data_IF_047680635978
#
_entry.id   IF_047680635978
#
_cell.length_a   1.000
_cell.length_b   1.000
_cell.length_c   1.000
_cell.angle_alpha   90.00
_cell.angle_beta   90.00
_cell.angle_gamma   90.00
#
_symmetry.space_group_name_H-M   'P 1'
#
loop_
_entity.id
_entity.type
_entity.pdbx_description
1 polymer ?
#
# COMPACT_ATOMS: atom_id res chain seq x y z
N UNK A 1 9.50 21.30 -6.39
CA UNK A 1 10.65 19.41 -6.69
C UNK A 1 8.92 18.09 -7.00
N UNK A 2 8.84 17.53 -7.60
CA UNK A 2 7.65 17.16 -7.98
C UNK A 2 8.11 15.30 -6.38
N UNK A 3 6.90 15.08 -5.53
CA UNK A 3 7.11 14.95 -4.64
C UNK A 3 6.59 13.14 -5.16
N UNK A 4 6.81 11.96 -4.76
CA UNK A 4 7.01 10.56 -4.85
C UNK A 4 6.32 9.78 -3.38
N UNK A 5 5.47 9.01 -3.62
CA UNK A 5 5.28 7.91 -2.44
C UNK A 5 4.99 7.02 -2.81
N UNK A 6 5.42 5.74 -2.20
CA UNK A 6 4.65 4.03 -2.62
C UNK A 6 3.69 3.79 -1.57
N UNK A 7 2.72 3.28 -2.31
CA UNK A 7 1.58 2.60 -1.45
C UNK A 7 1.80 1.42 -1.32
N UNK A 8 2.15 0.39 -0.53
CA UNK A 8 1.71 -0.33 -0.35
C UNK A 8 1.02 -1.56 0.10
N UNK A 9 -0.04 -2.35 -0.21
CA UNK A 9 -1.01 -3.26 0.49
C UNK A 9 -0.67 -4.03 1.56
N UNK A 10 -1.39 -3.95 3.04
CA UNK A 10 -1.20 -4.47 3.97
C UNK A 10 -1.29 -6.17 3.56
N UNK A 11 -0.70 -6.93 4.52
CA UNK A 11 -0.88 -8.17 4.52
C UNK A 11 -2.13 -9.26 5.39
N UNK A 12 -2.39 -10.17 5.10
CA UNK A 12 -3.70 -10.88 6.15
C UNK A 12 -2.36 -11.73 7.27
N UNK A 13 -1.56 -12.31 7.04
CA UNK A 13 -0.13 -12.94 8.40
C UNK A 13 0.23 -11.78 8.62
N UNK A 14 -0.03 -11.63 9.74
CA UNK A 14 0.46 -10.33 11.13
C UNK A 14 1.43 -10.88 12.04
N UNK A 15 2.25 -10.59 13.05
CA UNK A 15 2.25 -10.22 14.45
C UNK A 15 0.93 -10.91 15.24
N UNK A 16 1.07 -11.49 16.35
CA UNK A 16 -0.09 -11.79 17.50
C UNK A 16 -0.12 -10.32 18.27
N UNK A 17 0.75 -9.75 18.19
CA UNK A 17 1.23 -8.29 18.78
C UNK A 17 0.93 -6.89 18.60
N UNK A 18 0.74 -6.41 18.99
CA UNK A 18 1.24 -4.54 19.30
C UNK A 18 2.86 -4.06 18.15
N UNK A 19 2.96 -4.12 17.11
CA UNK A 19 4.04 -3.52 16.61
C UNK A 19 3.69 -2.28 15.65
N UNK A 20 4.84 -2.00 15.01
CA UNK A 20 4.70 -1.05 14.18
C UNK A 20 4.00 -1.30 12.92
N UNK A 21 3.78 -0.68 11.77
CA UNK A 21 3.07 -0.99 10.80
C UNK A 21 4.12 -2.20 9.54
N UNK A 22 5.31 -1.50 9.19
CA UNK A 22 6.46 -1.96 8.75
C UNK A 22 6.82 -3.53 9.48
N UNK A 23 6.76 -3.97 11.12
CA UNK A 23 7.43 -4.90 11.45
C UNK A 23 6.19 -6.13 11.79
N UNK A 24 4.53 -5.32 11.74
CA UNK A 24 3.17 -5.74 12.14
C UNK A 24 3.06 -7.06 10.73
N UNK A 25 2.94 -6.35 9.97
CA UNK A 25 3.33 -7.48 8.38
C UNK A 25 3.84 -8.50 8.43
N UNK A 26 4.16 -9.36 8.29
CA UNK A 26 4.73 -10.50 7.84
C UNK A 26 5.14 -11.70 7.09
N UNK A 27 4.06 -11.61 6.10
CA UNK A 27 4.13 -12.36 4.77
C UNK A 27 5.39 -11.95 4.02
N UNK A 28 5.65 -12.95 2.94
CA UNK A 28 6.83 -12.83 2.15
C UNK A 28 6.07 -11.64 1.06
N UNK A 29 5.17 -11.74 0.39
CA UNK A 29 5.58 -10.77 -0.94
C UNK A 29 5.37 -9.35 -0.02
N UNK A 30 4.68 -9.26 1.71
CA UNK A 30 4.52 -7.89 1.81
C UNK A 30 6.55 -7.39 2.22
N UNK A 31 7.34 -8.08 2.88
CA UNK A 31 8.21 -7.89 3.06
C UNK A 31 9.31 -7.50 1.74
N UNK A 32 8.87 -8.41 0.68
CA UNK A 32 9.59 -8.28 -0.70
C UNK A 32 8.82 -6.61 -1.44
N UNK A 33 7.71 -6.23 -1.15
CA UNK A 33 7.46 -5.20 -1.60
C UNK A 33 8.06 -3.71 -0.79
N UNK A 34 7.91 -4.26 0.46
CA UNK A 34 8.72 -3.31 1.49
C UNK A 34 10.05 -2.90 1.28
N UNK A 35 10.96 -3.96 0.72
CA UNK A 35 12.41 -4.04 0.84
C UNK A 35 12.34 -3.25 -0.72
N UNK A 36 11.49 -3.08 -2.08
CA UNK A 36 11.45 -3.00 -2.87
C UNK A 36 10.95 -1.24 -3.17
N UNK A 37 10.25 -1.00 -2.45
CA UNK A 37 9.55 0.14 -2.14
C UNK A 37 11.07 0.77 -1.52
N UNK A 38 11.59 0.22 -0.37
CA UNK A 38 12.97 1.50 0.18
C UNK A 38 14.05 1.58 -1.29
N UNK A 39 13.97 0.69 -2.08
CA UNK A 39 14.97 0.93 -3.26
C UNK A 39 14.72 2.22 -4.20
N UNK A 40 13.19 2.19 -4.45
CA UNK A 40 12.19 3.53 -5.25
C UNK A 40 13.18 5.01 -4.99
N UNK A 41 13.35 4.98 -3.47
CA UNK A 41 14.65 6.44 -3.69
C UNK A 41 13.25 7.38 -3.31
N UNK A 42 11.81 7.17 -3.06
CA UNK A 42 10.84 7.91 -2.87
C UNK A 42 10.88 8.59 -1.48
N UNK A 43 10.21 9.55 -1.38
CA UNK A 43 10.19 10.76 -0.45
C UNK A 43 9.51 9.86 0.67
N UNK A 44 8.09 8.85 0.53
CA UNK A 44 7.70 8.35 2.00
C UNK A 44 7.14 7.17 1.20
N UNK A 45 6.82 5.85 2.00
CA UNK A 45 6.37 4.89 2.03
C UNK A 45 5.11 4.71 3.25
N UNK A 46 4.05 4.50 2.20
CA UNK A 46 2.62 4.49 3.10
C UNK A 46 2.04 2.72 3.10
N UNK A 47 1.62 2.49 3.95
CA UNK A 47 0.31 1.33 3.94
C UNK A 47 -1.20 1.23 3.55
N UNK A 48 -1.41 0.59 2.63
CA UNK A 48 -2.81 0.65 2.25
C UNK A 48 -3.64 -0.41 3.42
N UNK A 49 -3.82 -0.20 4.33
CA UNK A 49 -4.40 -0.84 5.57
C UNK A 49 -6.28 -0.85 5.34
N UNK A 50 -6.60 -2.04 5.31
CA UNK A 50 -7.55 -2.59 5.35
C UNK A 50 -8.75 -1.98 5.90
N UNK A 51 -8.12 -1.43 7.47
CA UNK A 51 -8.84 -1.41 8.54
C UNK A 51 -8.77 0.14 8.72
N UNK A 52 -7.63 1.01 8.66
CA UNK A 52 -7.03 2.17 8.96
C UNK A 52 -6.99 2.79 8.38
N UNK A 53 -7.16 2.74 6.72
CA UNK A 53 -6.64 3.23 5.66
C UNK A 53 -5.24 3.56 5.15
N UNK A 54 -4.52 4.54 5.10
CA UNK A 54 -2.99 5.45 5.31
C UNK A 54 -2.28 5.09 6.55
N UNK A 55 -1.42 4.37 6.73
CA UNK A 55 -0.53 4.05 8.02
C UNK A 55 1.15 4.37 7.49
N UNK A 56 1.61 4.72 8.20
CA UNK A 56 3.18 5.00 8.16
C UNK A 56 3.80 3.67 8.55
N UNK A 57 4.90 3.53 8.33
CA UNK A 57 5.68 2.54 8.44
C UNK A 57 5.76 2.34 10.18
N UNK A 58 6.38 3.42 10.60
CA UNK A 58 6.54 3.48 11.94
C UNK A 58 5.32 3.86 13.14
N UNK A 59 4.21 3.79 12.75
CA UNK A 59 2.33 3.85 13.26
C UNK A 59 2.45 2.54 14.43
N UNK A 60 2.34 2.82 15.14
CA UNK A 60 2.07 1.56 16.38
C UNK A 60 0.61 1.17 16.14
N UNK A 61 0.29 0.19 15.68
CA UNK A 61 -1.27 -0.85 15.79
C UNK A 61 -0.89 -2.06 16.11
N UNK A 62 -2.52 -2.90 16.93
CA UNK A 62 -2.75 -4.10 17.64
C UNK A 62 -3.00 -4.70 16.03
N UNK A 63 -2.58 -6.18 16.45
CA UNK A 63 -3.49 -6.82 15.05
C UNK A 63 -4.81 -6.97 14.86
N UNK A 64 -5.19 -7.35 13.91
CA UNK A 64 -6.55 -7.05 13.26
C UNK A 64 -7.13 -8.03 12.18
N UNK A 65 -8.35 -8.83 11.94
CA UNK A 65 -8.59 -9.38 10.75
C UNK A 65 -9.90 -8.90 10.00
N UNK A 66 -9.17 -7.89 8.72
CA UNK A 66 -10.09 -7.13 8.37
C UNK A 66 -9.53 -6.96 6.68
N UNK A 67 -10.45 -7.46 5.88
CA UNK A 67 -9.77 -7.39 4.31
C UNK A 67 -10.52 -6.69 3.64
N UNK A 68 -9.98 -5.68 2.12
CA UNK A 68 -10.83 -5.47 1.30
C UNK A 68 -11.46 -6.55 0.67
N UNK A 69 -10.60 -8.08 0.51
CA UNK A 69 -10.97 -8.83 -0.40
C UNK A 69 -12.91 -8.73 0.08
N UNK A 70 -13.16 -9.13 1.03
CA UNK A 70 -14.30 -9.46 1.73
C UNK A 70 -15.52 -8.20 1.88
N UNK A 71 -15.09 -7.16 1.51
CA UNK A 71 -15.98 -5.79 1.58
C UNK A 71 -16.71 -5.94 -0.03
N UNK A 72 -17.77 -5.23 0.13
CA UNK A 72 -18.63 -4.97 -0.79
C UNK A 72 -17.86 -3.47 -1.60
N UNK A 73 -18.28 -3.59 -3.32
CA UNK A 73 -17.78 -2.20 -3.68
C UNK A 73 -18.03 -0.96 -2.89
N UNK A 74 -19.20 -0.49 -2.58
CA UNK A 74 -19.75 0.52 -1.80
C UNK A 74 -18.79 0.78 -0.29
N UNK A 75 -18.55 -0.29 0.22
CA UNK A 75 -17.65 -0.19 1.26
C UNK A 75 -15.93 0.04 1.04
N UNK A 76 -15.31 -0.62 0.10
CA UNK A 76 -14.16 -0.65 -0.46
C UNK A 76 -14.47 1.23 -1.29
N UNK A 77 -15.32 2.04 -1.90
CA UNK A 77 -15.20 3.10 -2.41
C UNK A 77 -15.46 3.93 -0.96
N UNK A 78 -15.98 3.94 0.31
CA UNK A 78 -16.20 4.60 1.63
C UNK A 78 -14.22 4.48 2.21
N UNK A 79 -13.53 3.33 1.74
CA UNK A 79 -12.22 3.31 2.69
C UNK A 79 -11.74 4.15 1.48
N UNK A 80 -11.71 3.66 -0.08
CA UNK A 80 -11.19 4.74 -0.66
C UNK A 80 -11.29 6.12 -0.76
N UNK A 81 -12.48 6.66 -0.06
CA UNK A 81 -12.25 8.42 0.12
C UNK A 81 -11.93 8.81 0.99
N UNK A 82 -11.86 7.22 2.34
CA UNK A 82 -10.57 7.93 3.70
C UNK A 82 -9.18 7.81 3.36
N UNK A 83 -9.10 7.22 2.32
CA UNK A 83 -7.26 6.95 2.18
C UNK A 83 -7.00 8.40 1.36
N UNK A 84 -8.22 8.93 0.45
CA UNK A 84 -7.46 10.27 -0.57
C UNK A 84 -8.00 11.17 -0.01
N UNK A 85 -9.08 11.29 1.47
CA UNK A 85 -8.66 12.35 2.36
C UNK A 85 -7.50 11.92 3.42
N UNK A 86 -7.13 11.54 3.62
CA UNK A 86 -5.62 11.16 4.56
C UNK A 86 -4.24 11.30 3.72
N UNK A 87 -4.22 11.26 2.29
CA UNK A 87 -3.24 11.56 1.01
C UNK A 87 -3.30 13.05 1.27
N UNK A 88 -4.56 13.40 1.05
CA UNK A 88 -4.55 14.95 0.92
C UNK A 88 -4.28 15.99 1.76
N UNK A 89 -4.66 15.60 3.45
CA UNK A 89 -3.94 16.04 4.15
C UNK A 89 -2.51 16.05 3.98
N UNK A 90 -1.54 15.75 3.76
CA UNK A 90 -0.17 15.59 3.57
C UNK A 90 0.30 15.89 2.24
N UNK A 91 0.14 15.13 0.92
CA UNK A 91 0.18 15.55 -0.24
C UNK A 91 -0.72 16.07 -1.06
N UNK A 92 -0.44 16.87 -2.18
CA UNK A 92 -0.95 17.34 -3.10
C UNK A 92 -1.28 16.09 -4.18
N UNK A 93 -2.44 15.99 -4.53
CA UNK A 93 -2.92 15.10 -5.60
C UNK A 93 -2.12 15.17 -6.76
N UNK A 94 -1.94 16.56 -6.95
CA UNK A 94 -1.83 17.09 -8.61
C UNK A 94 -0.12 16.83 -8.97
N UNK A 95 0.57 17.02 -7.70
CA UNK A 95 1.94 17.00 -7.89
C UNK A 95 2.91 15.82 -7.02
N UNK A 96 1.79 15.19 -6.93
CA UNK A 96 2.14 13.97 -6.11
C UNK A 96 2.88 12.89 -7.00
N UNK A 97 3.60 11.88 -7.29
CA UNK A 97 3.70 10.61 -7.83
C UNK A 97 3.54 9.49 -6.64
N UNK A 98 2.55 8.68 -7.37
CA UNK A 98 1.37 7.66 -6.56
C UNK A 98 2.23 6.76 -6.98
N UNK A 99 2.97 5.58 -6.34
CA UNK A 99 3.64 4.55 -6.79
C UNK A 99 2.50 3.30 -5.89
N UNK A 100 2.42 2.54 -6.51
CA UNK A 100 1.34 1.77 -6.00
C UNK A 100 1.74 0.10 -6.02
N UNK A 101 2.11 -0.40 -5.11
CA UNK A 101 2.83 -2.08 -4.99
C UNK A 101 1.71 -2.74 -4.39
N UNK A 102 0.56 -2.67 -4.67
CA UNK A 102 -0.68 -2.83 -4.00
C UNK A 102 -1.56 -3.94 -5.08
N UNK A 103 -2.39 -4.65 -5.15
CA UNK A 103 -3.62 -5.85 -5.81
C UNK A 103 -5.18 -4.57 -6.35
N UNK A 104 -5.28 -5.29 -7.28
CA UNK A 104 -6.26 -4.24 -7.93
C UNK A 104 -7.43 -4.33 -6.89
N UNK A 105 -7.84 -4.58 -6.16
CA UNK A 105 -8.75 -4.46 -5.19
C UNK A 105 -8.60 -3.05 -4.38
N UNK A 106 -7.33 -3.14 -3.96
CA UNK A 106 -6.75 -2.03 -3.25
C UNK A 106 -6.45 -0.20 -4.28
N UNK A 107 -6.54 -0.47 -5.32
CA UNK A 107 -6.15 0.86 -6.53
C UNK A 107 -7.31 0.87 -7.03
N UNK A 108 -8.56 0.14 -7.47
CA UNK A 108 -9.22 0.63 -8.37
C UNK A 108 -10.44 1.76 -7.91
N UNK A 109 -10.80 2.16 -6.92
CA UNK A 109 -11.33 3.45 -6.21
C UNK A 109 -10.32 4.39 -6.20
N UNK A 110 -8.87 4.18 -5.88
CA UNK A 110 -8.13 5.56 -5.81
C UNK A 110 -7.54 5.71 -7.15
N UNK A 111 -7.11 4.81 -7.92
CA UNK A 111 -6.50 5.40 -9.60
C UNK A 111 -7.38 6.59 -10.40
N UNK A 112 -8.78 7.02 -10.04
CA UNK A 112 -9.72 7.83 -10.66
C UNK A 112 -9.79 9.27 -9.99
N UNK A 113 -8.73 9.13 -9.09
CA UNK A 113 -8.83 10.52 -8.27
C UNK A 113 -7.39 10.91 -8.20
N UNK A 114 -6.43 9.82 -8.69
CA UNK A 114 -4.90 10.64 -8.99
C UNK A 114 -4.40 10.83 -9.54
N UNK A 115 -3.62 11.81 -10.43
CA UNK A 115 -3.13 12.34 -11.47
C UNK A 115 -1.63 11.44 -12.09
N UNK A 116 -0.96 11.51 -11.05
CA UNK A 116 0.52 10.69 -11.84
C UNK A 116 0.97 9.29 -10.78
N UNK A 117 0.31 8.27 -11.38
CA UNK A 117 0.20 7.05 -11.01
C UNK A 117 0.89 5.99 -11.85
N UNK A 118 1.82 5.09 -10.94
CA UNK A 118 2.29 4.00 -11.35
C UNK A 118 2.48 2.91 -11.09
N UNK A 119 2.44 1.87 -11.34
CA UNK A 119 1.71 -0.12 -10.96
C UNK A 119 2.62 -0.93 -11.75
N UNK A 120 4.40 -1.11 -11.29
CA UNK A 120 5.23 -1.57 -11.62
C UNK A 120 4.32 -2.93 -11.92
N UNK A 121 3.40 -4.04 -10.95
CA UNK A 121 3.44 -4.79 -10.81
C UNK A 121 2.51 -5.27 -11.28
N UNK A 122 1.92 -4.72 -12.27
CA UNK A 122 0.09 -5.00 -12.69
C UNK A 122 0.43 -5.66 -14.04
N UNK A 123 -0.81 -6.41 -13.79
CA UNK A 123 -0.56 -7.94 -14.63
C UNK A 123 0.31 -8.90 -14.11
N UNK A 124 0.80 -8.92 -13.17
CA UNK A 124 1.63 -9.87 -12.90
C UNK A 124 0.66 -10.66 -11.62
N UNK A 125 0.43 -12.10 -11.56
CA UNK A 125 -0.42 -13.04 -10.18
C UNK A 125 0.71 -12.74 -9.50
N UNK A 126 0.64 -13.43 -7.90
CA UNK A 126 1.26 -13.17 -6.67
C UNK A 126 2.69 -14.26 -7.29
N UNK A 127 2.50 -14.89 -7.62
CA UNK A 127 3.70 -15.56 -8.04
C UNK A 127 4.73 -15.34 -9.05
N UNK A 128 4.55 -14.50 -10.01
CA UNK A 128 5.23 -13.92 -10.67
C UNK A 128 5.42 -12.35 -10.01
N UNK A 129 4.69 -11.63 -9.63
CA UNK A 129 4.91 -10.78 -8.46
C UNK A 129 6.35 -11.06 -7.44
N UNK A 130 6.25 -12.32 -6.78
CA UNK A 130 7.46 -12.71 -6.08
C UNK A 130 8.41 -12.95 -6.64
N UNK A 131 8.20 -13.69 -7.90
CA UNK A 131 9.66 -13.57 -8.77
C UNK A 131 10.53 -12.29 -8.79
N UNK A 132 9.73 -11.71 -9.10
CA UNK A 132 9.95 -10.25 -10.36
C UNK A 132 10.66 -9.33 -8.63
N UNK A 133 9.90 -9.10 -7.80
CA UNK A 133 10.27 -8.54 -6.52
C UNK A 133 11.44 -8.89 -5.97
N UNK A 134 12.22 -10.55 -6.06
CA UNK A 134 13.42 -10.95 -5.17
C UNK A 134 14.04 -10.43 -6.49
N UNK A 135 14.06 -10.60 -7.83
CA UNK A 135 15.21 -10.04 -8.70
C UNK A 135 15.35 -8.71 -8.53
N UNK A 136 14.78 -7.55 -8.02
CA UNK A 136 14.49 -5.89 -7.70
C UNK A 136 15.43 -6.03 -6.57
N UNK A 137 14.99 -6.90 -5.57
CA UNK A 137 15.89 -6.48 -4.15
C UNK A 137 17.02 -7.41 -3.33
N UNK A 138 17.20 -8.48 -5.04
CA UNK A 138 18.35 -8.21 -4.64
C UNK A 138 19.88 -7.75 -5.00
#
# INVERSE_FOLDING_TARGET
MTKSIVLISCASRKLSQRAKAKDLYISTLFKLNLKYAQKLESDNIFILSAKHGLLSLDQEIEPYELTLNNMYADEVKLWADQVLKQISEIYSIEETIFIFLAGEKYRRYLLPHLKNIETPLEGLGIGKQLQKLKELVS
#
